data_IF_650649395559
#
_entry.id   IF_650649395559
#
_cell.length_a   1.000
_cell.length_b   1.000
_cell.length_c   1.000
_cell.angle_alpha   90.00
_cell.angle_beta   90.00
_cell.angle_gamma   90.00
#
_symmetry.space_group_name_H-M   'P 1'
#
loop_
_entity.id
_entity.type
_entity.pdbx_description
1 polymer ?
#
# COMPACT_ATOMS: atom_id res chain seq x y z
N UNK A 1 8.15 -2.30 1.70
CA UNK A 1 8.65 -1.36 0.31
C UNK A 1 7.49 -2.14 -1.01
N UNK A 2 6.57 -1.53 -1.07
CA UNK A 2 6.21 -2.47 -2.48
C UNK A 2 5.54 -1.03 -3.49
N UNK A 3 5.46 -1.70 -4.66
CA UNK A 3 5.03 -1.29 -5.95
C UNK A 3 3.77 -1.47 -6.17
N UNK A 4 2.43 -0.77 -6.39
CA UNK A 4 1.38 -1.07 -7.21
C UNK A 4 1.04 0.02 -8.46
N UNK A 5 0.73 -0.76 -9.62
CA UNK A 5 0.13 -0.54 -10.54
C UNK A 5 -1.19 0.21 -10.95
N UNK A 6 -0.98 1.16 -10.50
CA UNK A 6 -2.54 2.33 -11.11
C UNK A 6 -3.24 2.45 -12.04
N UNK A 7 -2.87 2.18 -13.14
CA UNK A 7 -3.06 2.24 -14.64
C UNK A 7 -3.84 1.08 -15.14
N UNK A 8 -3.75 0.00 -13.57
CA UNK A 8 -4.41 -1.69 -13.87
C UNK A 8 -5.55 -1.26 -12.43
N UNK A 9 -6.99 -1.79 -13.12
CA UNK A 9 -8.12 -1.39 -12.30
C UNK A 9 -7.82 -2.27 -10.68
N UNK A 10 -8.40 -1.62 -9.59
CA UNK A 10 -7.98 -2.14 -7.88
C UNK A 10 -6.76 -2.11 -8.01
N UNK A 11 -5.87 -1.44 -8.41
CA UNK A 11 -4.50 -1.10 -8.17
C UNK A 11 -3.70 -2.09 -7.53
N UNK A 12 -3.31 -3.02 -8.25
CA UNK A 12 -2.74 -4.69 -7.47
C UNK A 12 -1.30 -4.16 -7.07
N UNK A 13 -0.80 -5.03 -6.26
CA UNK A 13 1.09 -5.26 -5.80
C UNK A 13 1.67 -5.64 -7.39
N UNK A 14 2.06 -5.08 -8.09
CA UNK A 14 3.15 -5.76 -8.90
C UNK A 14 4.65 -6.06 -8.45
N UNK A 15 4.83 -5.66 -7.24
CA UNK A 15 6.40 -5.88 -6.11
C UNK A 15 6.13 -5.81 -4.81
N UNK A 16 6.42 -6.90 -4.25
CA UNK A 16 6.99 -6.24 -2.80
C UNK A 16 8.47 -6.99 -2.64
N UNK A 17 8.86 -6.13 -1.81
CA UNK A 17 10.23 -7.36 -1.31
C UNK A 17 10.10 -8.29 0.12
N UNK A 18 11.02 -8.83 0.33
CA UNK A 18 11.33 -9.51 1.75
C UNK A 18 10.62 -9.02 3.04
N UNK A 19 11.56 -8.05 3.60
CA UNK A 19 10.89 -7.17 4.31
C UNK A 19 9.71 -6.83 4.91
N UNK A 20 8.55 -6.17 3.42
CA UNK A 20 7.16 -6.47 3.61
C UNK A 20 6.50 -7.60 3.75
N UNK A 21 7.19 -8.96 2.53
CA UNK A 21 6.32 -10.42 3.15
C UNK A 21 6.63 -10.51 4.56
N UNK A 22 7.92 -10.28 5.34
CA UNK A 22 8.05 -11.13 6.91
C UNK A 22 7.07 -10.09 7.22
N UNK A 23 7.07 -8.64 6.90
CA UNK A 23 5.69 -7.40 8.06
C UNK A 23 4.75 -8.65 7.94
N UNK A 24 4.11 -8.25 6.61
CA UNK A 24 2.59 -8.67 6.72
C UNK A 24 2.18 -10.17 6.93
N UNK A 25 3.34 -11.34 7.10
CA UNK A 25 3.21 -12.14 7.06
C UNK A 25 1.91 -13.21 6.01
N UNK A 26 2.04 -12.39 4.92
CA UNK A 26 1.69 -13.18 3.20
C UNK A 26 2.89 -13.44 2.70
N UNK A 27 3.10 -14.32 1.75
CA UNK A 27 3.54 -14.97 0.83
C UNK A 27 3.22 -14.26 -0.23
N UNK A 28 4.28 -14.31 -1.22
CA UNK A 28 4.72 -13.59 -2.65
C UNK A 28 3.60 -13.27 -3.53
N UNK A 29 3.20 -15.02 -3.51
CA UNK A 29 1.80 -15.33 -4.68
C UNK A 29 0.76 -15.00 -4.35
N UNK A 30 0.56 -14.64 -2.45
CA UNK A 30 -0.54 -14.75 -1.61
C UNK A 30 -1.15 -12.87 -1.67
N UNK A 31 -0.36 -12.16 -2.09
CA UNK A 31 -0.11 -11.17 -2.05
C UNK A 31 -0.05 -10.22 -3.64
N UNK A 32 0.87 -10.49 -4.62
CA UNK A 32 0.90 -9.81 -5.53
C UNK A 32 -0.42 -9.88 -6.37
N UNK A 33 -0.87 -8.75 -7.53
CA UNK A 33 -2.25 -9.05 -8.11
C UNK A 33 -2.92 -8.59 -7.07
N UNK A 34 -3.16 -8.37 -5.65
CA UNK A 34 -3.78 -7.79 -5.08
C UNK A 34 -3.54 -6.49 -4.29
N UNK A 35 -4.67 -5.75 -3.98
CA UNK A 35 -4.94 -4.98 -3.76
C UNK A 35 -4.41 -4.53 -2.26
N UNK A 36 -3.99 -3.45 -1.62
CA UNK A 36 -2.70 -3.30 -0.52
C UNK A 36 -3.88 -3.69 0.60
N UNK A 37 -5.43 -2.97 0.55
CA UNK A 37 -6.09 -2.67 1.44
C UNK A 37 -6.42 -4.13 2.13
N UNK A 38 -6.10 -5.18 1.60
CA UNK A 38 -5.96 -6.94 2.47
C UNK A 38 -5.85 -6.28 3.89
N UNK A 39 -4.79 -5.75 4.28
CA UNK A 39 -3.95 -5.12 5.48
C UNK A 39 -4.83 -4.26 6.65
N UNK A 40 -6.26 -4.12 6.02
CA UNK A 40 -6.94 -2.77 6.73
C UNK A 40 -8.28 -4.08 7.27
N UNK A 41 -8.71 -3.38 8.75
CA UNK A 41 -9.64 -4.20 9.21
C UNK A 41 -10.52 -3.46 10.24
N UNK A 42 -11.10 -3.37 11.22
CA UNK A 42 -12.20 -3.17 12.16
C UNK A 42 -11.47 -1.66 12.19
N UNK A 43 -10.47 -1.75 12.93
CA UNK A 43 -9.67 -0.61 13.86
C UNK A 43 -8.68 0.38 13.10
N UNK A 44 -8.78 -0.03 11.66
CA UNK A 44 -8.09 1.08 10.98
C UNK A 44 -8.52 2.41 10.81
N UNK A 45 -8.15 3.59 11.01
CA UNK A 45 -8.62 4.82 10.74
C UNK A 45 -9.07 5.22 9.86
N UNK A 46 -10.58 5.72 9.32
CA UNK A 46 -11.06 5.94 8.33
C UNK A 46 -10.19 7.02 7.16
N UNK A 47 -10.20 8.15 8.74
CA UNK A 47 -9.38 9.55 7.94
C UNK A 47 -7.90 9.26 7.29
N UNK A 48 -7.19 8.32 7.73
CA UNK A 48 -6.48 7.73 7.55
C UNK A 48 -6.39 7.19 5.73
N UNK A 49 -7.53 6.45 5.95
CA UNK A 49 -7.54 5.68 4.63
C UNK A 49 -8.45 6.74 3.51
N UNK A 50 -8.95 7.54 3.85
CA UNK A 50 -9.26 8.67 3.05
C UNK A 50 -8.45 10.11 2.70
N UNK A 51 -7.21 10.03 3.31
CA UNK A 51 -6.04 10.92 3.20
C UNK A 51 -5.21 9.84 2.27
N UNK A 52 -5.02 8.51 1.87
CA UNK A 52 -4.43 7.48 1.06
C UNK A 52 -5.15 7.51 -0.23
N UNK A 53 -6.42 7.75 0.13
CA UNK A 53 -7.03 7.83 -1.06
C UNK A 53 -7.29 8.86 -2.06
N UNK A 54 -7.46 10.45 -1.16
CA UNK A 54 -7.30 11.29 -1.79
C UNK A 54 -5.29 11.66 -2.39
N UNK A 55 -4.36 11.15 -1.77
CA UNK A 55 -3.43 11.39 -2.27
C UNK A 55 -3.27 10.88 -3.59
N UNK A 56 -3.75 9.10 -3.86
CA UNK A 56 -3.57 8.82 -5.15
C UNK A 56 -4.36 9.31 -5.80
N UNK A 57 -5.57 9.41 -5.34
CA UNK A 57 -5.96 10.49 -7.13
C UNK A 57 -5.80 11.83 -7.47
N UNK A 58 -4.82 12.69 -6.82
CA UNK A 58 -4.27 13.94 -6.64
C UNK A 58 -3.23 13.78 -7.25
N UNK A 59 -2.30 12.48 -6.87
CA UNK A 59 -0.71 11.65 -7.39
C UNK A 59 0.48 12.87 -7.06
N UNK A 60 -0.02 12.89 -5.69
CA UNK A 60 0.99 13.47 -4.42
C UNK A 60 1.24 12.39 -3.34
N UNK A 61 2.77 12.83 -2.77
CA UNK A 61 2.82 12.50 -1.42
C UNK A 61 2.17 12.33 -0.42
N UNK A 62 2.10 10.81 0.51
CA UNK A 62 1.68 10.84 1.46
C UNK A 62 2.20 10.26 2.36
N UNK A 63 1.83 10.63 3.74
CA UNK A 63 2.98 9.94 4.88
C UNK A 63 1.02 9.91 6.02
N UNK A 64 0.71 8.71 6.56
CA UNK A 64 0.11 8.37 7.31
C UNK A 64 0.61 7.24 8.27
N UNK A 65 0.10 7.39 9.27
CA UNK A 65 0.20 5.80 10.34
C UNK A 65 -1.87 5.93 10.21
N UNK A 66 -1.73 4.23 10.35
CA UNK A 66 -2.74 3.27 10.54
C UNK A 66 -2.78 2.00 11.42
N UNK A 67 -3.60 1.67 11.38
CA UNK A 67 -3.90 0.36 12.21
C UNK A 67 -4.09 -0.93 10.85
N UNK A 68 -2.95 -1.79 10.86
CA UNK A 68 -3.17 -2.60 9.91
C UNK A 68 -2.87 -3.78 10.73
N UNK A 69 -3.42 -5.07 10.12
CA UNK A 69 -3.27 -6.57 10.45
C UNK A 69 -2.60 -7.48 9.54
N UNK A 70 -1.75 -8.35 10.04
CA UNK A 70 -0.96 -9.55 9.34
C UNK A 70 -1.98 -10.26 9.03
N UNK A 71 -1.35 -11.28 8.44
CA UNK A 71 -2.11 -12.79 7.88
C UNK A 71 -2.82 -13.70 9.37
N UNK A 72 -1.93 -13.00 10.42
CA UNK A 72 -2.55 -13.89 11.83
C UNK A 72 -3.24 -13.14 12.19
N UNK A 73 -3.95 -12.28 11.80
CA UNK A 73 -4.75 -11.54 12.34
C UNK A 73 -4.31 -10.22 13.52
N UNK A 74 -3.17 -10.21 14.29
CA UNK A 74 -2.47 -9.40 15.06
C UNK A 74 -2.33 -7.93 14.16
N UNK A 75 -2.64 -7.06 15.22
CA UNK A 75 -2.53 -5.60 14.74
C UNK A 75 -1.38 -4.53 14.82
N UNK A 76 -0.89 -3.80 14.13
CA UNK A 76 0.44 -3.64 14.16
C UNK A 76 0.11 -1.87 13.58
N UNK A 77 1.34 -0.99 13.97
CA UNK A 77 0.67 0.75 13.30
C UNK A 77 1.63 0.71 12.28
N UNK A 78 1.04 1.06 11.23
CA UNK A 78 1.68 0.77 10.44
C UNK A 78 2.15 2.61 10.16
N UNK A 79 3.15 2.56 9.68
CA UNK A 79 3.36 4.57 8.79
C UNK A 79 3.59 4.00 7.29
N UNK A 80 2.65 4.53 7.05
CA UNK A 80 2.67 4.01 5.25
C UNK A 80 3.18 5.85 4.62
N UNK A 81 4.20 5.52 3.80
CA UNK A 81 4.07 6.86 2.98
C UNK A 81 4.18 6.17 1.43
N UNK A 82 3.55 7.02 0.91
CA UNK A 82 3.18 7.02 -0.61
C UNK A 82 4.34 7.72 -1.45
N UNK A 83 4.65 7.58 -2.47
CA UNK A 83 5.43 8.47 -3.82
C UNK A 83 4.74 8.07 -4.99
N UNK A 84 3.85 8.90 -5.97
CA UNK A 84 3.89 8.42 -7.15
C UNK A 84 4.49 8.11 -8.33
N UNK A 85 4.72 7.29 -9.12
CA UNK A 85 5.44 7.04 -10.47
C UNK A 85 5.22 7.61 -11.30
N UNK A 86 5.89 8.41 -12.68
CA UNK A 86 5.57 8.52 -13.31
C UNK A 86 6.77 7.61 -14.69
N UNK A 87 5.91 7.30 -15.58
CA UNK A 87 6.67 7.02 -16.95
C UNK A 87 7.38 7.90 -17.60
N UNK A 88 8.40 7.43 -19.16
CA UNK A 88 9.09 8.93 -19.28
C UNK A 88 7.82 9.68 -20.40
N UNK A 89 6.82 9.06 -19.80
CA UNK A 89 5.97 10.31 -21.20
C UNK A 89 5.13 10.92 -20.07
N UNK A 90 5.32 10.55 -18.76
CA UNK A 90 4.73 11.63 -17.73
C UNK A 90 3.24 10.82 -17.15
N UNK A 91 2.99 10.06 -17.72
CA UNK A 91 2.04 9.02 -17.31
C UNK A 91 2.11 8.36 -15.96
N UNK A 92 0.85 8.71 -15.21
CA UNK A 92 0.92 8.42 -13.67
C UNK A 92 0.56 6.81 -13.75
N UNK A 93 1.45 5.99 -13.28
CA UNK A 93 1.94 4.74 -13.92
C UNK A 93 1.80 3.69 -12.25
N UNK A 94 2.67 4.10 -11.54
CA UNK A 94 2.70 3.19 -10.64
C UNK A 94 2.98 3.60 -8.81
N UNK A 95 2.86 3.62 -8.16
CA UNK A 95 3.04 3.93 -6.72
C UNK A 95 3.74 3.53 -5.94
N UNK A 96 5.25 3.96 -5.15
CA UNK A 96 5.99 3.17 -4.27
C UNK A 96 5.59 3.20 -2.79
N UNK A 97 5.28 2.34 -2.38
CA UNK A 97 4.47 2.23 -0.92
C UNK A 97 5.51 1.65 0.06
N UNK A 98 5.99 2.40 1.05
CA UNK A 98 6.73 1.86 2.58
C UNK A 98 6.14 1.87 3.73
N UNK A 99 5.99 1.44 4.23
CA UNK A 99 5.55 0.39 5.42
C UNK A 99 6.74 0.41 6.78
N UNK A 100 6.39 0.94 7.78
CA UNK A 100 7.03 0.74 8.48
C UNK A 100 6.38 0.71 10.29
N UNK A 101 6.84 -0.56 10.78
CA UNK A 101 6.09 -0.66 12.28
C UNK A 101 6.73 0.43 13.30
#
# INVERSE_FOLDING_TARGET
LTVSDVAVPGNPLVFGNAAFRDLVGYDFDEFLGRNCRFLQGPASEPEALACLSACLQERQDCEVVLTNYRKNGQMFRNLVSFRPLFDADGGYRFVLCVQHE
#
